data_IF_507394912576
#
_entry.id   IF_507394912576
#
_cell.length_a   1.000
_cell.length_b   1.000
_cell.length_c   1.000
_cell.angle_alpha   90.00
_cell.angle_beta   90.00
_cell.angle_gamma   90.00
#
_symmetry.space_group_name_H-M   'P 1'
#
loop_
_entity.id
_entity.type
_entity.pdbx_description
1 polymer ?
#
# COMPACT_ATOMS: atom_id res chain seq x y z
N UNK A 1 41.03 21.80 14.37
CA UNK A 1 41.02 22.06 13.21
C UNK A 1 40.69 23.57 12.25
N UNK A 2 42.29 24.57 12.12
CA UNK A 2 41.34 25.70 11.83
C UNK A 2 41.55 25.82 10.49
N UNK A 3 40.01 26.13 9.69
CA UNK A 3 39.92 25.58 8.31
C UNK A 3 40.54 26.39 7.66
N UNK A 4 41.35 26.40 6.19
CA UNK A 4 41.97 26.74 5.43
C UNK A 4 41.18 27.87 4.54
N UNK A 5 41.56 29.20 4.42
CA UNK A 5 40.77 30.45 3.77
C UNK A 5 40.48 29.94 2.14
N UNK A 6 40.87 28.58 1.67
CA UNK A 6 40.20 27.99 0.87
C UNK A 6 39.57 27.28 0.71
N UNK A 7 39.41 26.56 1.96
CA UNK A 7 37.99 25.28 2.01
C UNK A 7 36.68 26.48 2.40
N UNK A 8 37.44 27.57 3.28
CA UNK A 8 35.81 28.56 3.34
C UNK A 8 35.15 29.08 2.12
N UNK A 9 35.93 29.55 1.21
CA UNK A 9 35.68 29.75 -0.28
C UNK A 9 35.22 28.75 -0.97
N UNK A 10 35.70 27.05 -1.10
CA UNK A 10 34.85 26.36 -1.58
C UNK A 10 33.52 25.83 -0.85
N UNK A 11 33.36 26.37 0.54
CA UNK A 11 31.71 26.21 0.78
C UNK A 11 31.41 27.29 0.56
N UNK A 12 31.55 28.03 0.11
CA UNK A 12 31.08 29.51 -0.31
C UNK A 12 30.19 29.18 -1.41
N UNK A 13 31.44 28.65 -2.12
CA UNK A 13 30.60 29.04 -3.86
C UNK A 13 29.57 27.37 -3.37
N UNK A 14 30.00 26.32 -3.45
CA UNK A 14 29.09 25.39 -3.18
C UNK A 14 28.05 25.31 -2.66
N UNK A 15 27.57 26.54 -1.82
CA UNK A 15 26.44 27.25 -1.25
C UNK A 15 25.60 27.96 -2.27
N UNK A 16 26.12 28.86 -3.17
CA UNK A 16 25.85 29.57 -4.04
C UNK A 16 25.45 28.86 -4.98
N UNK A 17 26.18 27.68 -5.78
CA UNK A 17 25.89 27.01 -6.55
C UNK A 17 24.36 26.31 -6.31
N UNK A 18 24.17 25.75 -5.45
CA UNK A 18 22.76 25.55 -4.77
C UNK A 18 21.59 26.45 -4.56
N UNK A 19 21.98 27.28 -4.13
CA UNK A 19 20.80 28.28 -4.36
C UNK A 19 20.45 28.78 -5.77
N UNK A 20 21.58 28.62 -6.53
CA UNK A 20 21.23 29.11 -8.34
C UNK A 20 20.47 28.18 -8.82
N UNK A 21 20.69 26.99 -8.36
CA UNK A 21 19.90 25.68 -8.80
C UNK A 21 18.55 25.46 -8.62
N UNK A 22 18.46 25.90 -7.30
CA UNK A 22 17.05 26.12 -6.52
C UNK A 22 16.16 27.13 -6.91
N UNK A 23 16.81 28.06 -7.46
CA UNK A 23 16.04 29.66 -7.43
C UNK A 23 14.90 29.48 -8.75
N UNK A 24 15.50 28.06 -9.79
CA UNK A 24 15.48 28.61 -11.23
C UNK A 24 14.14 27.32 -11.38
N UNK A 25 13.51 26.72 -10.19
CA UNK A 25 12.64 25.70 -10.22
C UNK A 25 11.49 26.50 -9.00
N UNK A 26 10.43 26.85 -9.84
CA UNK A 26 9.17 27.60 -8.62
C UNK A 26 8.52 26.32 -8.03
N UNK A 27 8.07 27.03 -6.64
CA UNK A 27 7.54 25.62 -5.93
C UNK A 27 6.55 24.53 -6.61
N UNK A 28 6.38 24.97 -7.36
CA UNK A 28 5.24 24.03 -7.92
C UNK A 28 5.59 22.75 -8.68
N UNK A 29 7.14 23.23 -9.05
CA UNK A 29 7.62 22.23 -9.82
C UNK A 29 8.89 21.39 -9.07
N UNK A 30 8.90 21.26 -8.08
CA UNK A 30 10.29 20.38 -6.63
C UNK A 30 8.63 20.13 -5.72
N UNK A 31 7.94 20.20 -5.70
CA UNK A 31 6.93 19.65 -4.67
C UNK A 31 6.75 18.19 -4.15
N UNK A 32 7.05 17.11 -5.81
CA UNK A 32 7.22 15.95 -6.03
C UNK A 32 8.18 15.30 -5.56
N UNK A 33 9.47 15.90 -5.47
CA UNK A 33 10.52 14.87 -5.00
C UNK A 33 11.11 15.48 -3.68
N UNK A 34 11.00 16.42 -3.03
CA UNK A 34 11.62 17.12 -1.76
C UNK A 34 10.57 16.39 -0.60
N UNK A 35 9.79 15.45 -0.93
CA UNK A 35 8.80 14.20 0.32
C UNK A 35 9.40 13.53 0.58
N UNK A 36 10.50 13.23 -0.45
CA UNK A 36 11.28 11.75 -0.07
C UNK A 36 12.39 11.90 1.10
N UNK A 37 12.27 12.95 1.69
CA UNK A 37 13.41 13.04 2.69
C UNK A 37 13.08 13.89 3.94
N UNK A 38 12.01 13.13 4.83
CA UNK A 38 11.28 13.25 5.83
C UNK A 38 12.07 12.38 7.02
N UNK A 39 12.30 13.16 8.54
CA UNK A 39 13.10 11.69 9.25
C UNK A 39 11.78 11.16 9.68
N UNK A 40 12.23 10.16 10.07
CA UNK A 40 11.88 8.67 11.08
C UNK A 40 11.19 9.37 12.41
N UNK A 41 9.64 9.88 12.18
CA UNK A 41 8.55 10.32 12.66
C UNK A 41 7.29 8.93 13.24
N UNK A 42 7.25 8.93 14.22
CA UNK A 42 6.53 7.57 14.50
C UNK A 42 5.27 7.93 13.59
N UNK A 43 4.47 7.08 13.18
CA UNK A 43 3.61 6.45 12.09
C UNK A 43 3.16 5.25 13.10
N UNK A 44 2.55 5.66 14.28
CA UNK A 44 1.74 4.20 14.65
C UNK A 44 0.44 4.54 13.49
N UNK A 45 0.51 4.29 12.41
CA UNK A 45 -0.62 3.44 11.70
C UNK A 45 -0.71 2.41 12.27
N UNK A 46 -2.25 2.46 12.84
CA UNK A 46 -2.58 1.02 13.20
C UNK A 46 -2.60 0.15 12.04
N UNK A 47 -1.92 -0.83 12.43
CA UNK A 47 -1.54 -2.49 12.04
C UNK A 47 -2.60 -2.76 11.38
N UNK A 48 -3.73 -1.48 10.80
CA UNK A 48 -4.28 -2.70 9.33
C UNK A 48 -3.39 -3.68 9.03
N UNK A 49 -4.01 -4.72 9.08
CA UNK A 49 -2.91 -5.86 8.51
C UNK A 49 -3.02 -6.04 7.69
N UNK A 50 -1.76 -6.06 7.09
CA UNK A 50 -1.33 -6.42 5.06
C UNK A 50 -1.63 -6.84 4.80
N UNK A 51 -2.40 -6.33 3.62
CA UNK A 51 -3.34 -7.56 2.97
C UNK A 51 -1.96 -8.69 2.92
N UNK A 52 -2.39 -9.77 2.43
CA UNK A 52 -1.47 -10.89 1.76
C UNK A 52 -2.05 -11.13 0.18
N UNK A 53 -1.06 -10.96 -1.06
CA UNK A 53 -1.21 -11.22 -2.35
C UNK A 53 -0.94 -12.68 -2.66
N UNK A 54 -2.53 -12.43 -2.55
CA UNK A 54 -2.46 -14.22 -3.42
C UNK A 54 -2.90 -14.24 -4.97
N UNK A 55 -1.87 -14.73 -5.65
CA UNK A 55 -1.92 -14.93 -7.83
C UNK A 55 -2.94 -16.55 -7.75
N UNK A 56 -4.37 -15.95 -8.13
CA UNK A 56 -5.23 -17.05 -8.69
C UNK A 56 -5.94 -16.87 -9.71
N UNK A 57 -5.41 -17.68 -10.89
CA UNK A 57 -6.34 -17.78 -12.32
C UNK A 57 -7.56 -18.08 -12.64
N UNK A 58 -8.21 -17.05 -12.91
CA UNK A 58 -9.76 -17.04 -13.09
C UNK A 58 -9.56 -16.71 -14.49
N UNK A 59 -11.11 -17.82 -15.29
CA UNK A 59 -11.94 -17.76 -16.08
C UNK A 59 -11.98 -16.31 -16.53
N UNK A 60 -11.77 -15.77 -18.04
CA UNK A 60 -11.97 -14.30 -18.39
C UNK A 60 -13.42 -13.85 -18.03
N UNK A 61 -14.29 -14.04 -18.42
CA UNK A 61 -15.96 -14.03 -18.14
C UNK A 61 -15.63 -14.14 -16.63
N UNK A 62 -15.07 -14.90 -15.82
CA UNK A 62 -15.74 -14.88 -14.22
C UNK A 62 -15.01 -13.59 -13.92
N UNK A 63 -13.47 -12.77 -13.97
CA UNK A 63 -12.70 -11.64 -13.99
C UNK A 63 -13.58 -10.65 -14.66
N UNK A 64 -14.19 -10.33 -15.65
CA UNK A 64 -15.05 -9.44 -16.24
C UNK A 64 -16.05 -9.56 -15.02
N UNK A 65 -16.95 -9.99 -14.93
CA UNK A 65 -18.39 -10.33 -13.89
C UNK A 65 -17.85 -9.55 -12.91
N UNK A 66 -16.48 -10.10 -12.20
CA UNK A 66 -15.63 -9.30 -10.65
C UNK A 66 -15.81 -8.20 -11.06
N UNK A 67 -15.26 -7.68 -11.76
CA UNK A 67 -14.89 -5.89 -11.95
C UNK A 67 -15.93 -5.20 -12.24
N UNK A 68 -16.99 -6.09 -13.16
CA UNK A 68 -18.57 -4.94 -13.43
C UNK A 68 -18.55 -4.70 -11.74
N UNK A 69 -18.95 -5.88 -11.16
CA UNK A 69 -19.67 -5.90 -9.74
C UNK A 69 -18.63 -5.49 -8.73
N UNK A 70 -17.88 -4.65 -8.77
CA UNK A 70 -16.50 -3.94 -8.20
C UNK A 70 -16.56 -2.33 -8.43
N UNK A 71 -17.29 -2.19 -9.54
CA UNK A 71 -17.47 -0.81 -10.09
C UNK A 71 -18.49 -0.01 -8.73
N UNK A 72 -17.71 1.38 -8.01
CA UNK A 72 -18.38 1.48 -7.23
C UNK A 72 -18.40 1.53 -5.83
N UNK A 73 -17.78 0.27 -5.28
CA UNK A 73 -17.89 -0.56 -4.11
C UNK A 73 -16.43 0.23 -3.84
N UNK A 74 -16.10 0.50 -2.50
CA UNK A 74 -15.07 0.85 -1.87
C UNK A 74 -13.83 -0.46 -1.25
N UNK A 75 -13.23 -0.09 -1.86
CA UNK A 75 -11.99 -1.64 -2.10
C UNK A 75 -11.71 -2.05 -3.08
N UNK A 76 -13.01 -1.96 -3.91
CA UNK A 76 -12.49 -2.50 -5.29
C UNK A 76 -12.58 -3.89 -5.50
N UNK A 77 -12.17 -4.65 -6.57
CA UNK A 77 -12.17 -6.21 -6.53
C UNK A 77 -11.98 -6.87 -5.60
N UNK A 78 -10.89 -6.13 -4.48
CA UNK A 78 -10.06 -6.97 -3.58
C UNK A 78 -11.94 -7.54 -2.17
N UNK A 79 -12.77 -6.63 -2.35
CA UNK A 79 -13.71 -6.00 -1.51
C UNK A 79 -14.81 -7.82 -1.73
N UNK A 80 -14.61 -7.42 -3.00
CA UNK A 80 -15.87 -8.31 -3.89
C UNK A 80 -15.35 -9.70 -3.72
N UNK A 81 -14.36 -10.12 -3.96
CA UNK A 81 -13.54 -11.28 -3.50
C UNK A 81 -13.61 -11.53 -2.17
N UNK A 82 -13.39 -10.95 -1.59
CA UNK A 82 -13.36 -11.34 0.27
C UNK A 82 -14.68 -11.75 0.63
N UNK A 83 -15.91 -10.83 0.50
CA UNK A 83 -17.00 -11.36 0.41
C UNK A 83 -17.75 -12.88 -0.03
N UNK A 84 -16.95 -12.96 -0.80
CA UNK A 84 -17.71 -14.08 -2.05
C UNK A 84 -16.79 -15.41 -1.09
N UNK A 85 -15.69 -15.27 -0.45
CA UNK A 85 -14.99 -16.25 0.15
C UNK A 85 -15.37 -16.40 1.33
N UNK A 86 -15.10 -15.10 2.35
CA UNK A 86 -15.96 -15.22 3.38
C UNK A 86 -17.19 -16.27 3.36
N UNK A 87 -18.44 -15.92 2.82
CA UNK A 87 -20.10 -16.46 2.25
C UNK A 87 -19.49 -17.89 1.89
N UNK A 88 -18.97 -18.44 0.90
CA UNK A 88 -18.59 -19.91 0.71
C UNK A 88 -18.18 -20.97 1.77
N UNK A 89 -16.86 -20.01 2.74
CA UNK A 89 -16.32 -20.43 3.67
C UNK A 89 -17.48 -20.99 4.93
N UNK A 90 -18.11 -20.30 5.11
CA UNK A 90 -19.40 -19.95 5.81
C UNK A 90 -20.33 -21.15 5.70
N UNK A 91 -20.75 -21.13 4.21
CA UNK A 91 -21.39 -21.93 3.44
C UNK A 91 -20.78 -23.77 3.43
N UNK A 92 -19.70 -23.91 3.27
CA UNK A 92 -19.00 -25.17 3.58
C UNK A 92 -18.69 -25.13 4.94
N UNK A 93 -18.66 -24.43 5.96
CA UNK A 93 -19.03 -25.14 7.35
C UNK A 93 -20.27 -25.96 8.37
N UNK A 94 -21.19 -24.72 7.10
CA UNK A 94 -23.02 -26.04 7.41
C UNK A 94 -22.44 -27.19 6.46
N UNK A 95 -22.19 -27.45 6.40
CA UNK A 95 -22.17 -29.26 6.02
C UNK A 95 -21.99 -30.02 7.61
N UNK A 96 -23.68 -30.68 8.03
CA UNK A 96 -24.09 -30.86 8.90
C UNK A 96 -23.30 -32.17 9.46
N UNK A 97 -22.22 -32.08 10.70
CA UNK A 97 -21.69 -33.39 11.10
C UNK A 97 -22.55 -34.34 11.25
N UNK A 98 -22.57 -35.74 10.70
CA UNK A 98 -22.88 -36.65 10.58
C UNK A 98 -23.64 -37.43 12.53
N UNK A 99 -25.23 -36.75 12.05
CA UNK A 99 -25.71 -37.27 13.63
C UNK A 99 -24.90 -38.72 13.63
N UNK A 100 -24.04 -39.13 14.81
CA UNK A 100 -23.67 -40.50 15.15
C UNK A 100 -24.90 -40.98 15.60
N UNK A 101 -25.69 -42.14 15.18
CA UNK A 101 -26.62 -42.46 15.40
C UNK A 101 -26.74 -43.28 16.89
N UNK A 102 -28.33 -42.61 17.79
CA UNK A 102 -27.82 -43.15 19.43
C UNK A 102 -27.74 -44.54 19.28
N UNK A 103 -26.73 -45.10 19.75
CA UNK A 103 -26.19 -46.42 20.23
C UNK A 103 -27.33 -46.87 20.91
N UNK A 104 -28.03 -48.09 20.88
CA UNK A 104 -29.29 -49.11 21.24
C UNK A 104 -28.09 -50.12 22.11
N UNK A 105 -28.92 -50.54 23.62
CA UNK A 105 -28.01 -51.73 24.39
C UNK A 105 -26.85 -51.01 25.16
#
# INVERSE_FOLDING_TARGET
>A
MSMKKTDLVKGLAKKLEGRMKTVGVPPRFGQGSAAAAEPRGAREAATVARPVSVTCRLPADLARRLRERAVGQEGGVNTVIAQALEQWLAADTTAPAPASEPSPD
#
